data_IF_172559842608
#
_entry.id   IF_172559842608
#
_cell.length_a   1.000
_cell.length_b   1.000
_cell.length_c   1.000
_cell.angle_alpha   90.00
_cell.angle_beta   90.00
_cell.angle_gamma   90.00
#
_symmetry.space_group_name_H-M   'P 1'
#
loop_
_entity.id
_entity.type
_entity.pdbx_description
1 polymer ?
#
# COMPACT_ATOMS: atom_id res chain seq x y z
N UNK A 1 9.79 0.36 -22.79
CA UNK A 1 9.57 0.95 -21.20
C UNK A 1 10.71 1.29 -21.15
N UNK A 2 12.27 1.09 -20.71
CA UNK A 2 13.13 0.98 -20.05
C UNK A 2 13.82 2.96 -21.15
N UNK A 3 13.24 3.04 -21.75
CA UNK A 3 14.16 4.26 -22.72
C UNK A 3 12.81 5.24 -22.47
N UNK A 4 12.07 4.78 -22.03
CA UNK A 4 10.98 5.97 -21.44
C UNK A 4 10.82 6.38 -19.99
N UNK A 5 11.72 5.76 -19.30
CA UNK A 5 12.39 5.67 -17.81
C UNK A 5 13.75 6.38 -17.51
N UNK A 6 14.50 6.16 -18.64
CA UNK A 6 15.59 6.57 -18.79
C UNK A 6 15.05 7.88 -18.95
N UNK A 7 14.61 8.62 -19.89
CA UNK A 7 14.26 9.96 -20.60
C UNK A 7 13.99 11.00 -19.62
N UNK A 8 12.18 9.79 -18.86
CA UNK A 8 11.92 10.23 -17.71
C UNK A 8 12.88 10.82 -16.15
N UNK A 9 13.67 9.85 -16.26
CA UNK A 9 14.79 9.77 -15.27
C UNK A 9 16.01 11.30 -15.05
N UNK A 10 16.07 11.25 -16.49
CA UNK A 10 17.22 12.15 -16.79
C UNK A 10 16.57 13.72 -17.15
N UNK A 11 15.14 13.74 -17.33
CA UNK A 11 14.54 14.93 -17.47
C UNK A 11 14.17 15.53 -16.53
N UNK A 12 13.75 14.79 -15.07
CA UNK A 12 13.45 14.69 -13.79
C UNK A 12 14.63 15.44 -13.11
N UNK A 13 15.72 14.53 -13.29
CA UNK A 13 16.88 14.97 -12.59
C UNK A 13 17.52 16.44 -13.39
N UNK A 14 17.48 16.92 -14.96
CA UNK A 14 18.04 17.53 -15.03
C UNK A 14 16.74 19.34 -14.66
N UNK A 15 15.87 18.63 -14.62
CA UNK A 15 14.63 19.90 -14.49
C UNK A 15 14.34 20.02 -12.76
N UNK A 16 15.56 19.29 -11.61
CA UNK A 16 15.86 19.32 -10.41
C UNK A 16 13.79 19.47 -9.90
N UNK A 17 13.46 18.06 -10.37
CA UNK A 17 12.31 18.17 -9.63
C UNK A 17 11.93 17.96 -8.24
N UNK A 18 12.81 17.74 -7.38
CA UNK A 18 13.00 18.04 -6.36
C UNK A 18 12.43 19.07 -5.22
N UNK A 19 12.45 20.45 -6.38
CA UNK A 19 11.88 21.61 -5.63
C UNK A 19 10.40 21.45 -5.83
N UNK A 20 9.66 20.70 -6.50
CA UNK A 20 8.23 20.57 -6.88
C UNK A 20 7.58 19.51 -5.56
N UNK A 21 8.16 18.69 -4.89
CA UNK A 21 8.61 17.97 -3.98
C UNK A 21 8.05 16.45 -4.51
N UNK A 22 8.76 16.30 -5.85
CA UNK A 22 8.90 15.16 -5.91
C UNK A 22 10.44 14.29 -5.61
N UNK A 23 10.89 13.07 -5.33
CA UNK A 23 11.65 12.55 -4.49
C UNK A 23 11.95 11.57 -5.90
N UNK A 24 13.13 11.81 -6.73
CA UNK A 24 12.87 10.84 -7.60
C UNK A 24 13.92 9.51 -8.19
N UNK A 25 13.84 8.05 -7.07
CA UNK A 25 14.83 7.32 -7.23
C UNK A 25 14.89 6.45 -8.97
N UNK A 26 15.91 6.26 -8.93
CA UNK A 26 16.17 4.94 -10.33
C UNK A 26 15.12 4.12 -11.05
N UNK A 27 14.29 3.83 -9.32
CA UNK A 27 13.20 2.53 -9.99
C UNK A 27 11.79 3.16 -9.50
N UNK A 28 11.76 4.21 -8.58
CA UNK A 28 10.27 4.59 -7.96
C UNK A 28 10.75 6.23 -7.75
N UNK A 29 8.98 6.87 -7.73
CA UNK A 29 8.95 8.71 -7.91
C UNK A 29 8.15 8.52 -6.78
N UNK A 30 8.35 9.40 -5.55
CA UNK A 30 6.91 9.60 -4.81
C UNK A 30 6.62 11.18 -5.44
N UNK A 31 5.75 12.01 -5.27
CA UNK A 31 5.08 13.08 -4.86
C UNK A 31 4.14 13.49 -3.73
N UNK A 32 5.91 13.97 -3.04
CA UNK A 32 4.90 14.48 -1.62
C UNK A 32 3.67 15.52 -1.63
N UNK A 33 2.81 15.56 -0.91
CA UNK A 33 1.90 16.81 -1.51
C UNK A 33 1.01 17.01 0.30
N UNK A 34 1.25 17.69 0.64
CA UNK A 34 -0.04 18.26 1.47
C UNK A 34 -1.56 18.36 1.37
N UNK A 35 -1.28 18.66 0.10
CA UNK A 35 -2.54 19.21 -0.57
C UNK A 35 -3.71 17.41 -0.50
N UNK A 36 -2.78 16.29 -0.85
CA UNK A 36 -3.67 15.44 -0.17
C UNK A 36 -4.06 15.32 1.00
N UNK A 37 -3.57 15.84 1.90
CA UNK A 37 -3.75 15.56 3.44
C UNK A 37 -5.24 16.07 3.97
N UNK A 38 -5.75 17.46 3.21
CA UNK A 38 -6.73 17.44 3.52
C UNK A 38 -8.11 17.16 2.47
N UNK A 39 -7.74 16.25 1.62
CA UNK A 39 -8.70 15.67 1.05
C UNK A 39 -9.17 14.27 2.06
N UNK A 40 -7.56 13.80 2.37
CA UNK A 40 -8.10 12.38 3.66
C UNK A 40 -8.47 12.75 4.81
N UNK A 41 -8.50 14.23 5.44
CA UNK A 41 -9.18 14.73 6.13
C UNK A 41 -10.64 15.05 6.32
N UNK A 42 -11.19 15.88 4.66
CA UNK A 42 -12.47 15.31 4.16
C UNK A 42 -12.90 14.22 4.46
N UNK A 43 -12.44 12.58 4.33
CA UNK A 43 -12.67 12.08 3.99
C UNK A 43 -12.94 11.54 5.18
N UNK A 44 -12.21 11.17 5.88
CA UNK A 44 -12.22 11.44 7.59
C UNK A 44 -13.52 11.69 8.19
N UNK A 45 -13.33 12.82 8.02
CA UNK A 45 -14.51 13.65 8.56
C UNK A 45 -15.84 13.07 8.66
N UNK A 46 -16.29 12.92 6.80
CA UNK A 46 -18.11 12.40 5.96
C UNK A 46 -18.64 11.85 7.16
N UNK A 47 -17.91 10.69 7.62
CA UNK A 47 -18.60 9.95 8.39
C UNK A 47 -17.56 8.81 9.48
N UNK A 48 -16.92 9.20 10.47
CA UNK A 48 -16.32 9.17 11.54
C UNK A 48 -17.00 7.81 12.57
N UNK A 49 -18.32 7.63 12.58
CA UNK A 49 -18.83 6.57 12.77
C UNK A 49 -18.69 5.39 12.30
N UNK A 50 -19.20 4.91 10.75
CA UNK A 50 -18.87 4.17 9.76
C UNK A 50 -17.16 3.78 9.66
N UNK A 51 -16.58 5.04 9.80
CA UNK A 51 -14.68 4.71 9.73
C UNK A 51 -14.28 4.01 10.97
N UNK A 52 -15.07 3.94 11.91
CA UNK A 52 -14.61 3.54 13.30
C UNK A 52 -14.95 1.79 13.21
N UNK A 53 -16.46 1.74 12.90
CA UNK A 53 -16.67 0.33 12.43
C UNK A 53 -15.86 -0.42 11.57
N UNK A 54 -15.92 0.10 10.26
CA UNK A 54 -14.55 -0.38 9.80
C UNK A 54 -13.46 -1.04 10.00
N UNK A 55 -12.48 0.44 10.49
CA UNK A 55 -11.45 0.10 11.15
C UNK A 55 -11.82 -0.98 12.08
N UNK A 56 -12.54 -0.72 13.21
CA UNK A 56 -12.57 -2.33 13.91
C UNK A 56 -12.80 -3.94 13.82
N UNK A 57 -13.64 -3.75 12.54
CA UNK A 57 -13.98 -4.89 11.64
C UNK A 57 -12.27 -5.14 11.24
N UNK A 58 -11.82 -4.33 10.77
CA UNK A 58 -10.51 -4.01 9.60
C UNK A 58 -9.33 -5.01 10.66
N UNK A 59 -9.31 -4.50 11.98
CA UNK A 59 -8.38 -4.69 12.94
C UNK A 59 -8.83 -6.64 13.81
N UNK A 60 -10.12 -6.99 13.75
CA UNK A 60 -10.97 -8.07 14.23
C UNK A 60 -9.88 -8.81 13.00
N UNK A 61 -10.61 -8.75 11.65
CA UNK A 61 -10.19 -9.50 10.35
C UNK A 61 -8.36 -9.71 9.87
N UNK A 62 -7.64 -8.75 10.55
CA UNK A 62 -6.42 -9.07 10.28
C UNK A 62 -6.06 -10.17 11.22
N UNK A 63 -6.61 -10.20 12.63
CA UNK A 63 -6.02 -11.23 13.25
C UNK A 63 -6.65 -12.67 12.64
N UNK A 64 -7.97 -12.21 12.12
CA UNK A 64 -8.37 -14.09 11.76
C UNK A 64 -8.08 -14.06 10.34
N UNK A 65 -7.45 -13.37 9.55
CA UNK A 65 -6.56 -13.75 8.37
C UNK A 65 -5.23 -14.15 8.34
N UNK A 66 -4.44 -13.48 9.55
CA UNK A 66 -3.14 -14.37 10.14
C UNK A 66 -3.51 -15.74 10.67
N UNK A 67 -4.16 -15.71 11.58
CA UNK A 67 -4.53 -17.25 11.96
C UNK A 67 -5.03 -18.49 10.53
N UNK A 68 -6.06 -17.83 9.74
CA UNK A 68 -6.15 -18.69 8.58
C UNK A 68 -5.21 -18.82 7.57
N UNK A 69 -4.49 -17.80 7.26
CA UNK A 69 -3.61 -17.66 6.23
C UNK A 69 -2.13 -19.06 6.98
N UNK A 70 -2.07 -18.63 8.15
CA UNK A 70 -1.29 -19.98 8.99
C UNK A 70 -1.39 -21.27 8.61
N UNK A 71 -3.13 -21.45 9.05
CA UNK A 71 -3.87 -22.56 8.98
C UNK A 71 -3.13 -23.40 7.52
N UNK A 72 -4.01 -22.51 6.48
CA UNK A 72 -3.29 -23.00 5.16
C UNK A 72 -2.43 -22.91 4.67
N UNK A 73 -1.58 -22.46 5.07
CA UNK A 73 0.54 -22.72 4.67
C UNK A 73 0.62 -23.73 5.35
N UNK A 74 0.25 -24.06 6.78
CA UNK A 74 0.70 -25.34 7.50
C UNK A 74 0.15 -26.43 6.88
N UNK A 75 -0.97 -26.63 6.56
CA UNK A 75 -1.80 -27.79 6.16
C UNK A 75 -0.94 -28.55 5.04
N UNK A 76 -0.81 -26.90 4.22
CA UNK A 76 -0.19 -27.41 2.74
C UNK A 76 1.03 -28.12 2.93
N UNK A 77 2.34 -27.55 3.78
CA UNK A 77 3.14 -27.66 4.01
C UNK A 77 3.36 -29.42 4.57
N UNK A 78 2.53 -29.88 5.39
CA UNK A 78 1.84 -31.11 5.62
C UNK A 78 2.08 -32.07 4.39
N UNK A 79 0.75 -31.30 3.44
CA UNK A 79 0.60 -32.03 2.75
C UNK A 79 1.54 -32.18 1.76
N UNK A 80 2.56 -31.34 1.63
CA UNK A 80 3.69 -31.31 0.84
C UNK A 80 4.74 -32.53 1.13
N UNK A 81 5.34 -32.55 2.59
CA UNK A 81 5.44 -33.64 2.91
C UNK A 81 5.30 -35.34 3.40
N UNK A 82 3.92 -35.30 3.45
CA UNK A 82 3.70 -36.50 3.41
C UNK A 82 2.67 -37.11 2.50
N UNK A 83 1.79 -36.22 1.85
CA UNK A 83 0.70 -36.68 0.95
C UNK A 83 0.97 -35.27 -0.44
N UNK A 84 2.12 -35.88 -1.83
CA UNK A 84 2.07 -34.74 -1.99
C UNK A 84 0.91 -34.72 -3.52
N UNK A 85 0.70 -35.44 -3.34
CA UNK A 85 -0.80 -35.72 -4.90
C UNK A 85 -2.15 -34.84 -3.76
N UNK A 86 -1.86 -34.40 -2.89
CA UNK A 86 -2.95 -33.74 -2.51
C UNK A 86 -2.41 -32.52 -1.70
N UNK A 87 -1.28 -31.47 -2.10
CA UNK A 87 -0.51 -30.48 -1.65
C UNK A 87 -1.07 -29.64 -3.22
N UNK A 88 -1.14 -27.93 -2.66
CA UNK A 88 -1.43 -27.08 -3.58
C UNK A 88 -0.06 -26.64 -3.80
N UNK A 89 0.39 -26.33 -5.03
CA UNK A 89 1.23 -25.30 -5.13
C UNK A 89 0.96 -23.80 -4.69
N UNK A 90 1.92 -23.32 -3.78
CA UNK A 90 2.19 -21.92 -3.37
C UNK A 90 2.74 -21.63 -4.32
N UNK A 91 2.59 -20.50 -4.85
CA UNK A 91 3.38 -19.81 -6.23
C UNK A 91 3.26 -18.27 -5.94
N UNK A 92 4.98 -17.80 -5.17
CA UNK A 92 4.44 -16.22 -5.63
C UNK A 92 4.50 -15.49 -6.59
N UNK A 93 3.64 -14.54 -6.61
CA UNK A 93 3.64 -13.72 -7.42
C UNK A 93 4.94 -12.64 -7.69
N UNK A 94 5.20 -12.84 -8.87
CA UNK A 94 6.32 -12.49 -9.04
C UNK A 94 6.15 -11.92 -10.79
N UNK A 95 6.45 -10.68 -11.09
CA UNK A 95 5.77 -9.76 -12.31
C UNK A 95 7.08 -10.67 -13.41
N UNK A 96 6.19 -10.75 -14.54
CA UNK A 96 7.11 -11.04 -15.28
C UNK A 96 8.05 -12.26 -15.22
N UNK A 97 7.69 -13.43 -14.03
CA UNK A 97 8.45 -14.82 -13.83
C UNK A 97 6.68 -15.78 -13.77
N UNK A 98 6.25 -15.24 -13.12
CA UNK A 98 4.81 -16.26 -12.73
C UNK A 98 3.44 -15.54 -13.02
N UNK A 99 3.14 -14.15 -13.21
CA UNK A 99 2.90 -13.60 -14.05
C UNK A 99 3.20 -13.08 -15.53
N UNK A 100 2.57 -13.59 -16.89
CA UNK A 100 2.44 -13.31 -18.15
C UNK A 100 2.94 -11.69 -18.24
N UNK A 101 3.49 -11.15 -19.39
CA UNK A 101 3.48 -9.83 -19.58
C UNK A 101 2.71 -9.47 -20.21
N UNK A 102 1.59 -10.50 -20.92
CA UNK A 102 0.17 -9.84 -21.65
C UNK A 102 -0.54 -9.36 -20.31
N UNK A 103 -0.55 -10.01 -19.43
CA UNK A 103 -1.13 -9.97 -17.97
C UNK A 103 -1.02 -8.60 -16.78
N UNK A 104 0.28 -8.67 -17.36
CA UNK A 104 1.53 -7.74 -16.48
C UNK A 104 0.35 -6.03 -16.13
N UNK A 105 0.39 -5.42 -16.95
CA UNK A 105 -0.54 -4.35 -16.67
C UNK A 105 -1.47 -4.19 -16.32
N UNK A 106 -2.46 -5.28 -16.15
CA UNK A 106 -3.65 -5.45 -15.51
C UNK A 106 -2.79 -5.54 -13.95
N UNK A 107 -2.37 -7.02 -13.65
CA UNK A 107 -2.18 -6.84 -12.24
C UNK A 107 -1.70 -5.95 -11.87
N UNK A 108 -0.54 -4.73 -12.46
CA UNK A 108 0.15 -3.77 -11.78
C UNK A 108 -0.89 -2.60 -11.93
N UNK A 109 -2.05 -2.33 -12.61
CA UNK A 109 -3.27 -1.13 -12.61
C UNK A 109 -3.94 -2.00 -10.99
N UNK A 110 -4.37 -3.23 -10.91
CA UNK A 110 -4.92 -3.56 -9.66
C UNK A 110 -4.23 -3.55 -8.19
N UNK A 111 -2.87 -4.10 -8.57
CA UNK A 111 -1.71 -3.48 -6.90
C UNK A 111 -1.79 -2.43 -7.16
N UNK A 112 -2.01 -1.34 -8.13
CA UNK A 112 -1.67 -0.25 -7.78
C UNK A 112 -3.01 0.38 -6.65
N UNK A 113 -4.23 0.27 -7.08
CA UNK A 113 -5.68 0.27 -6.83
C UNK A 113 -5.48 -0.03 -5.23
N UNK A 114 -5.19 -1.23 -4.73
CA UNK A 114 -4.76 -2.15 -3.49
C UNK A 114 -4.34 -0.92 -2.83
N UNK A 115 -2.77 -0.93 -3.48
CA UNK A 115 -2.21 -0.14 -2.68
C UNK A 115 -2.58 1.24 -2.11
N UNK A 116 -2.88 1.70 -2.61
CA UNK A 116 -3.66 3.24 -2.42
C UNK A 116 -4.42 3.02 -2.13
N UNK A 117 -5.57 2.15 -2.06
CA UNK A 117 -7.06 2.21 -0.94
C UNK A 117 -6.46 1.62 0.68
N UNK A 118 -5.31 0.39 0.26
CA UNK A 118 -4.82 0.43 1.67
C UNK A 118 -4.42 1.68 2.65
N UNK A 119 -3.15 2.16 1.81
CA UNK A 119 -3.13 3.81 2.67
C UNK A 119 -3.71 4.80 3.23
N UNK A 120 -4.61 4.64 2.05
CA UNK A 120 -5.39 5.74 2.29
C UNK A 120 -6.69 5.37 3.37
N UNK A 121 -6.90 4.23 3.92
CA UNK A 121 -7.49 3.75 4.45
C UNK A 121 -6.47 3.95 5.97
N UNK A 122 -5.56 3.70 6.03
CA UNK A 122 -4.43 4.21 7.10
C UNK A 122 -4.52 5.59 7.04
N UNK A 123 -4.43 6.42 6.44
CA UNK A 123 -5.18 7.73 6.46
C UNK A 123 -6.41 8.38 7.16
N UNK A 124 -7.13 7.49 7.12
CA UNK A 124 -8.75 8.00 7.18
C UNK A 124 -8.73 7.26 8.47
N UNK A 125 -8.18 6.38 8.98
CA UNK A 125 -8.39 5.86 10.08
C UNK A 125 -7.14 6.95 11.38
N UNK A 126 -5.73 7.22 10.69
CA UNK A 126 -5.73 8.35 11.50
C UNK A 126 -6.08 9.78 12.15
N UNK A 127 -7.27 9.94 10.80
CA UNK A 127 -8.14 11.19 11.13
C UNK A 127 -8.92 10.72 12.46
N UNK A 128 -9.93 9.69 12.14
CA UNK A 128 -10.94 9.38 13.21
C UNK A 128 -10.06 8.86 14.57
N UNK A 129 -9.12 8.55 14.60
CA UNK A 129 -8.39 8.73 15.87
C UNK A 129 -7.64 9.82 16.13
N UNK A 130 -7.37 10.68 15.70
CA UNK A 130 -7.41 11.83 16.51
C UNK A 130 -5.61 12.24 15.94
N UNK A 131 -5.10 11.39 15.55
CA UNK A 131 -3.29 11.31 14.28
C UNK A 131 -3.65 12.09 13.65
N UNK A 132 -2.69 13.64 13.30
CA UNK A 132 -2.37 14.14 12.28
C UNK A 132 -1.47 13.72 11.32
N UNK A 133 -2.23 13.57 10.22
CA UNK A 133 -1.04 13.24 9.04
C UNK A 133 0.16 14.41 9.17
N UNK A 134 1.21 13.69 8.81
CA UNK A 134 2.26 14.88 8.46
C UNK A 134 2.52 15.14 7.10
N UNK A 135 2.65 13.71 5.68
CA UNK A 135 2.11 14.41 4.42
C UNK A 135 1.73 12.89 3.64
N UNK A 136 0.90 13.54 3.08
CA UNK A 136 0.55 12.03 1.61
C UNK A 136 1.37 12.00 0.67
N UNK A 137 1.84 11.03 0.32
CA UNK A 137 2.73 10.84 -1.29
C UNK A 137 1.70 10.02 -1.91
N UNK A 138 1.86 9.97 -3.49
CA UNK A 138 1.39 8.87 -4.28
C UNK A 138 2.53 8.86 -4.99
N UNK A 139 3.14 7.54 -4.86
CA UNK A 139 3.90 6.72 -5.34
C UNK A 139 3.69 6.31 -6.80
N UNK A 140 4.98 6.32 -7.47
CA UNK A 140 4.95 6.00 -9.35
C UNK A 140 6.11 5.47 -9.25
N UNK A 141 6.28 3.37 -8.98
CA UNK A 141 7.50 3.13 -9.38
C UNK A 141 7.48 2.67 -11.23
N UNK A 142 8.36 2.25 -11.37
CA UNK A 142 8.47 1.91 -13.16
C UNK A 142 7.44 1.15 -12.66
N UNK A 143 7.04 -0.17 -12.16
CA UNK A 143 6.54 -1.15 -12.02
C UNK A 143 4.96 -1.21 -11.88
N UNK A 144 4.72 0.24 -10.68
CA UNK A 144 3.26 0.39 -10.25
C UNK A 144 2.89 1.37 -9.72
N UNK A 145 2.09 2.13 -9.57
CA UNK A 145 1.84 3.45 -8.71
C UNK A 145 0.94 3.16 -7.26
N UNK A 146 0.98 4.03 -6.22
CA UNK A 146 0.54 3.45 -4.98
C UNK A 146 0.37 5.11 -4.27
N UNK A 147 -0.02 4.57 -3.15
CA UNK A 147 -0.02 6.01 -1.75
C UNK A 147 0.89 5.67 -0.93
N UNK A 148 0.88 6.61 -0.20
CA UNK A 148 2.07 6.73 0.99
C UNK A 148 0.91 7.52 2.00
N UNK A 149 1.52 7.25 3.45
CA UNK A 149 -0.10 8.25 4.14
C UNK A 149 1.51 8.28 4.89
N UNK A 150 2.42 9.38 5.74
CA UNK A 150 2.84 9.44 6.78
C UNK A 150 2.10 10.10 7.86
N UNK A 151 1.73 9.05 9.02
CA UNK A 151 1.47 9.99 10.39
C UNK A 151 2.92 10.71 11.06
N UNK A 152 2.02 11.10 12.34
CA UNK A 152 2.80 12.16 12.73
C UNK A 152 3.32 11.43 14.06
N UNK A 153 4.49 10.45 13.90
CA UNK A 153 5.37 9.83 14.38
C UNK A 153 5.19 10.12 16.42
N UNK A 154 5.48 11.62 16.36
CA UNK A 154 5.22 11.55 18.09
C UNK A 154 4.11 11.46 18.64
N UNK A 155 3.08 12.01 17.55
CA UNK A 155 1.91 12.18 18.33
C UNK A 155 0.89 10.76 18.34
N UNK A 156 1.56 9.69 17.24
CA UNK A 156 0.89 8.25 17.73
C UNK A 156 1.86 7.45 18.73
N UNK A 157 2.83 7.39 18.88
CA UNK A 157 3.40 7.24 20.13
C UNK A 157 2.86 7.59 21.74
N UNK A 158 2.15 8.84 21.47
CA UNK A 158 1.70 9.70 22.68
C UNK A 158 -0.08 9.05 22.47
N UNK A 159 -0.83 8.62 21.46
CA UNK A 159 -2.02 8.60 21.61
C UNK A 159 -2.30 7.22 22.01
N UNK A 160 -3.00 7.11 23.04
CA UNK A 160 -3.66 6.25 24.31
C UNK A 160 -4.35 5.60 22.78
N UNK A 161 -4.38 4.08 23.23
CA UNK A 161 -5.06 2.71 22.76
C UNK A 161 -6.69 3.67 22.50
N UNK A 162 -7.69 4.16 21.92
CA UNK A 162 -9.03 3.66 21.78
C UNK A 162 -9.49 2.34 22.11
N UNK A 163 -10.16 2.12 23.21
CA UNK A 163 -10.51 0.92 23.11
C UNK A 163 -12.36 0.91 21.90
#
# INVERSE_FOLDING_TARGET
MTLGWIVFYISAYLLKLDRFGFEVHPLYAFYKSTRLNSFIEHLGCLCPGLWRVLGNIGVASSVGQIIFMSYLLFINLYRFLYLPERASPVMPLIPGVTIRTENLPWFLAAAGVVILLHELSHGIQCVVEGVPIRSSAILLAVVTFGGAVEPDEEKLEKATTSS
#
